data_IF_744455888298
#
_entry.id   IF_744455888298
#
_cell.length_a   1.000
_cell.length_b   1.000
_cell.length_c   1.000
_cell.angle_alpha   90.00
_cell.angle_beta   90.00
_cell.angle_gamma   90.00
#
_symmetry.space_group_name_H-M   'P 1'
#
loop_
_entity.id
_entity.type
_entity.pdbx_description
1 polymer ?
#
# COMPACT_ATOMS: atom_id res chain seq x y z
N UNK A 1 -3.57 -5.59 -0.13
CA UNK A 1 -4.64 -5.92 0.98
C UNK A 1 -5.75 -5.45 0.45
N UNK A 2 -7.18 -5.92 0.68
CA UNK A 2 -8.44 -5.85 0.56
C UNK A 2 -8.92 -4.36 1.39
N UNK A 3 -10.17 -3.66 0.64
CA UNK A 3 -10.20 -2.83 1.76
C UNK A 3 -11.33 -3.60 3.11
N UNK A 4 -10.53 -2.62 4.45
CA UNK A 4 -11.03 -3.30 5.73
C UNK A 4 -10.45 -4.31 6.27
N UNK A 5 -9.01 -5.07 5.34
CA UNK A 5 -8.52 -5.97 5.72
C UNK A 5 -7.90 -5.67 6.95
N UNK A 6 -7.76 -6.74 7.86
CA UNK A 6 -6.92 -6.72 9.28
C UNK A 6 -6.50 -7.67 9.34
N UNK A 7 -4.88 -7.85 10.20
CA UNK A 7 -4.41 -8.98 9.99
C UNK A 7 -3.28 -8.53 11.44
N UNK A 8 -3.08 -9.60 12.42
CA UNK A 8 -2.05 -9.71 13.73
C UNK A 8 -1.53 -10.74 13.95
N UNK A 9 -0.59 -10.59 14.00
CA UNK A 9 0.26 -11.97 14.25
C UNK A 9 -0.32 -12.53 16.24
N UNK A 10 0.45 -13.89 16.21
CA UNK A 10 0.16 -14.71 17.81
C UNK A 10 -0.03 -13.87 18.66
N UNK A 11 1.19 -12.51 18.72
CA UNK A 11 1.20 -11.36 19.74
C UNK A 11 0.43 -10.65 19.68
N UNK A 12 -0.59 -10.28 18.83
CA UNK A 12 -1.40 -9.52 18.92
C UNK A 12 -0.81 -7.91 17.95
N UNK A 13 0.26 -8.03 17.67
CA UNK A 13 1.23 -7.36 16.96
C UNK A 13 0.42 -7.29 15.36
N UNK A 14 -0.09 -5.93 14.99
CA UNK A 14 -0.13 -5.85 13.28
C UNK A 14 0.70 -6.25 12.76
N UNK A 15 0.31 -6.74 11.23
CA UNK A 15 0.83 -7.46 10.40
C UNK A 15 0.84 -6.47 9.51
N UNK A 16 1.86 -5.54 8.81
CA UNK A 16 2.39 -4.62 7.92
C UNK A 16 1.78 -5.15 6.72
N UNK A 17 0.83 -4.74 5.99
CA UNK A 17 -0.28 -5.36 4.78
C UNK A 17 0.22 -4.16 3.47
N UNK A 18 0.69 -4.98 2.01
CA UNK A 18 0.30 -3.78 1.00
C UNK A 18 -0.79 -3.11 0.54
N UNK A 19 -0.66 -1.91 0.60
CA UNK A 19 -1.84 -0.72 0.75
C UNK A 19 -2.98 -1.37 -0.35
N UNK A 20 -2.28 -1.89 -1.68
CA UNK A 20 -3.48 -1.67 -3.10
C UNK A 20 -3.47 -3.31 -3.07
N UNK A 21 -5.05 -3.81 -3.32
CA UNK A 21 -5.54 -4.63 -3.36
C UNK A 21 -4.77 -5.39 -4.60
N UNK A 22 -4.62 -4.58 -6.03
CA UNK A 22 -3.64 -5.39 -6.98
C UNK A 22 -2.42 -4.79 -6.48
N UNK A 23 -1.11 -5.31 -7.21
CA UNK A 23 -0.13 -4.87 -7.50
C UNK A 23 0.37 -4.76 -9.33
N UNK A 24 0.31 -3.44 -9.44
CA UNK A 24 0.70 -3.42 -10.63
C UNK A 24 1.91 -2.45 -11.25
N UNK A 25 3.30 -2.21 -11.05
CA UNK A 25 4.12 -1.43 -10.79
C UNK A 25 4.69 -1.09 -12.12
N UNK A 26 4.34 0.43 -12.15
CA UNK A 26 4.95 1.07 -13.63
C UNK A 26 6.48 1.66 -13.88
N UNK A 27 6.76 1.69 -12.68
CA UNK A 27 8.27 2.34 -12.70
C UNK A 27 8.87 1.67 -11.38
N UNK A 28 10.00 0.70 -11.12
CA UNK A 28 10.73 0.13 -9.80
C UNK A 28 11.61 1.22 -9.44
N UNK A 29 12.42 0.32 -8.41
CA UNK A 29 13.45 1.11 -8.11
C UNK A 29 14.52 1.08 -8.71
N UNK A 30 15.45 2.87 -8.56
CA UNK A 30 16.52 3.12 -9.67
C UNK A 30 15.94 3.10 -10.92
N UNK A 31 14.45 2.77 -11.40
CA UNK A 31 14.24 3.60 -12.59
C UNK A 31 14.08 4.77 -13.75
N UNK A 32 15.09 4.52 -15.01
CA UNK A 32 15.43 5.81 -15.82
C UNK A 32 14.33 7.34 -15.65
N UNK A 33 13.36 7.31 -15.66
CA UNK A 33 12.58 8.43 -15.90
C UNK A 33 12.21 9.36 -14.44
N UNK A 34 12.44 8.49 -13.34
CA UNK A 34 12.11 9.57 -12.06
C UNK A 34 12.79 8.85 -10.90
N UNK A 35 13.07 7.81 -10.86
CA UNK A 35 13.68 7.14 -9.90
C UNK A 35 14.98 6.90 -9.47
N UNK A 36 15.81 7.41 -10.81
CA UNK A 36 17.31 7.43 -10.32
C UNK A 36 18.01 7.30 -9.14
N UNK A 37 18.73 6.38 -8.46
CA UNK A 37 19.36 6.43 -7.03
C UNK A 37 18.13 6.73 -5.63
N UNK A 38 17.04 6.02 -6.18
CA UNK A 38 15.89 6.07 -5.43
C UNK A 38 14.98 4.52 -4.96
N UNK A 39 14.94 4.30 -3.69
CA UNK A 39 13.67 2.91 -3.84
C UNK A 39 12.70 3.38 -3.83
N UNK A 40 11.79 4.24 -4.46
CA UNK A 40 10.20 4.55 -4.98
C UNK A 40 9.84 3.82 -6.41
N UNK A 41 8.82 3.43 -5.84
CA UNK A 41 8.07 2.61 -6.54
C UNK A 41 6.20 2.87 -6.67
N UNK A 42 6.11 3.12 -8.19
CA UNK A 42 5.02 3.41 -8.34
C UNK A 42 4.14 2.35 -9.13
N UNK A 43 3.12 2.18 -8.32
CA UNK A 43 2.15 1.33 -8.20
C UNK A 43 0.84 2.20 -8.86
N UNK A 44 -0.18 1.52 -10.06
CA UNK A 44 -1.09 1.67 -10.49
C UNK A 44 -2.22 1.42 -9.95
N UNK A 45 -3.74 2.09 -10.35
CA UNK A 45 -5.02 1.45 -9.40
C UNK A 45 -5.39 0.48 -10.52
N UNK A 46 -6.23 -0.39 -9.60
CA UNK A 46 -6.80 -1.49 -10.39
C UNK A 46 -8.23 -1.85 -9.31
N UNK A 47 -9.04 -1.89 -9.72
CA UNK A 47 -10.48 -2.77 -9.52
C UNK A 47 -11.39 -3.81 -10.31
N UNK A 48 -11.48 -5.45 -9.72
CA UNK A 48 -12.00 -6.58 -10.63
C UNK A 48 -11.12 -6.59 -11.65
N UNK A 49 -9.65 -6.52 -11.60
CA UNK A 49 -8.99 -6.67 -12.77
C UNK A 49 -8.93 -5.72 -13.73
N UNK A 50 -9.43 -4.63 -13.63
CA UNK A 50 -9.54 -3.43 -14.60
C UNK A 50 -8.28 -2.25 -14.06
N UNK A 51 -8.24 -1.47 -15.03
CA UNK A 51 -7.25 -0.41 -14.84
C UNK A 51 -8.74 0.90 -14.19
N UNK A 52 -8.26 0.94 -13.26
CA UNK A 52 -8.74 2.83 -12.23
C UNK A 52 -8.21 3.48 -11.86
N UNK A 53 -8.83 4.69 -12.31
CA UNK A 53 -8.19 6.22 -11.62
C UNK A 53 -8.82 6.35 -10.51
N UNK A 54 -7.86 7.14 -9.56
CA UNK A 54 -8.23 7.71 -8.38
C UNK A 54 -8.92 6.41 -7.66
N UNK A 55 -8.11 5.36 -7.70
CA UNK A 55 -7.80 4.12 -6.80
C UNK A 55 -7.81 3.88 -5.78
N UNK A 56 -8.66 3.67 -4.53
CA UNK A 56 -8.50 3.57 -3.15
C UNK A 56 -6.80 3.06 -2.72
N UNK A 57 -6.15 2.80 -1.70
CA UNK A 57 -5.31 2.32 -1.23
C UNK A 57 -5.68 2.45 0.51
N UNK A 58 -5.02 1.48 0.79
CA UNK A 58 -5.78 1.51 2.68
C UNK A 58 -4.85 1.60 3.67
N UNK A 59 -4.50 1.74 4.91
CA UNK A 59 -3.95 1.90 5.60
C UNK A 59 -2.88 0.25 5.64
N UNK A 60 -2.41 0.14 5.73
CA UNK A 60 -0.87 -0.74 5.95
C UNK A 60 -1.34 -1.58 7.60
N UNK A 61 -1.42 -0.50 8.23
CA UNK A 61 -1.57 -0.66 9.95
C UNK A 61 -2.35 0.81 10.00
N UNK A 62 -2.50 0.69 11.85
CA UNK A 62 -3.06 1.86 12.45
C UNK A 62 -1.76 2.87 12.32
N UNK A 63 -1.87 3.68 11.67
CA UNK A 63 -1.39 5.01 11.50
C UNK A 63 -1.45 6.24 11.38
N UNK A 64 -0.61 7.30 11.31
CA UNK A 64 -1.08 8.73 11.48
C UNK A 64 -0.58 9.20 10.35
N UNK A 65 -0.35 10.51 9.67
CA UNK A 65 0.00 11.67 8.86
C UNK A 65 0.80 12.61 9.80
N UNK A 66 2.15 11.95 9.30
CA UNK A 66 3.26 12.47 10.12
C UNK A 66 3.81 14.21 9.37
N UNK A 67 3.66 14.03 8.19
CA UNK A 67 4.26 15.16 7.61
C UNK A 67 3.10 15.34 6.45
N UNK A 68 3.44 16.50 6.03
CA UNK A 68 1.87 16.65 4.32
C UNK A 68 2.29 18.04 4.07
N UNK A 69 2.28 17.77 2.42
CA UNK A 69 2.54 18.99 1.40
C UNK A 69 0.48 18.57 0.67
N UNK A 70 0.47 19.39 -0.19
CA UNK A 70 0.02 19.53 -1.50
C UNK A 70 -0.34 18.28 -2.43
N UNK A 71 0.58 17.75 -2.29
CA UNK A 71 0.70 16.30 -3.16
C UNK A 71 1.06 15.03 -2.69
N UNK A 72 1.75 15.21 -1.11
CA UNK A 72 2.21 13.88 -0.47
C UNK A 72 1.88 14.11 0.95
N UNK A 73 2.07 12.58 1.51
CA UNK A 73 1.64 12.21 2.74
C UNK A 73 2.87 11.63 3.14
N UNK A 74 3.02 11.64 4.40
CA UNK A 74 4.11 10.55 5.39
C UNK A 74 3.28 10.27 6.28
N UNK A 75 3.09 8.98 6.34
CA UNK A 75 2.24 7.82 7.32
C UNK A 75 3.47 7.62 7.81
N UNK A 76 3.09 7.48 9.43
CA UNK A 76 3.92 6.41 10.46
C UNK A 76 3.06 5.50 11.06
N UNK A 77 3.32 4.37 11.58
CA UNK A 77 2.67 2.84 11.97
C UNK A 77 2.52 4.09 13.92
N UNK A 78 0.92 3.76 14.36
CA UNK A 78 1.23 3.92 15.71
C UNK A 78 1.75 3.01 16.77
N UNK A 79 2.26 1.93 16.41
CA UNK A 79 2.76 1.07 17.37
C UNK A 79 3.13 0.46 16.48
N UNK A 80 4.93 -0.85 16.96
CA UNK A 80 5.73 -1.77 16.49
C UNK A 80 4.77 -2.31 15.39
N UNK A 81 4.84 -2.51 14.18
CA UNK A 81 4.17 -3.65 13.44
C UNK A 81 5.25 -5.09 12.22
N UNK A 82 4.80 -6.29 12.29
CA UNK A 82 5.30 -7.22 12.13
C UNK A 82 5.71 -6.75 10.65
N UNK A 83 6.67 -6.87 9.75
CA UNK A 83 7.26 -6.11 8.78
C UNK A 83 8.46 -7.60 8.16
N UNK A 84 8.39 -7.79 6.81
CA UNK A 84 9.23 -8.74 6.67
C UNK A 84 10.36 -8.85 7.02
N UNK A 85 11.11 -7.55 7.92
CA UNK A 85 12.41 -7.69 8.53
C UNK A 85 12.28 -7.91 10.02
N UNK A 86 11.48 -7.95 10.30
CA UNK A 86 11.07 -7.94 12.01
C UNK A 86 9.99 -7.02 12.58
N UNK A 87 9.59 -7.16 13.89
CA UNK A 87 9.26 -6.51 14.61
C UNK A 87 9.47 -4.57 14.92
N UNK A 88 9.13 -3.70 14.03
CA UNK A 88 9.49 -2.65 14.21
C UNK A 88 8.09 -1.17 14.14
N UNK A 89 8.91 0.06 14.12
CA UNK A 89 7.84 1.04 13.71
C UNK A 89 8.51 1.18 12.27
N UNK A 90 7.12 1.77 11.38
CA UNK A 90 7.35 1.95 10.41
C UNK A 90 6.57 3.30 9.38
N UNK A 91 7.39 3.87 8.79
CA UNK A 91 6.74 5.04 7.96
C UNK A 91 7.01 5.05 6.41
N UNK A 92 5.94 5.36 5.67
CA UNK A 92 5.93 5.39 4.08
C UNK A 92 5.34 6.73 3.84
N UNK A 93 6.12 7.33 2.69
CA UNK A 93 5.39 8.14 1.57
C UNK A 93 4.68 7.68 0.74
N UNK A 94 3.62 8.37 0.79
CA UNK A 94 2.44 8.11 -0.66
C UNK A 94 2.44 9.45 -1.43
N UNK A 95 2.49 9.92 -2.79
CA UNK A 95 2.51 11.26 -3.49
C UNK A 95 1.40 10.53 -4.48
N UNK A 96 0.88 11.98 -5.01
CA UNK A 96 -0.10 12.27 -6.47
C UNK A 96 -1.60 11.88 -6.26
N UNK A 97 -1.53 11.43 -4.63
CA UNK A 97 -3.18 11.66 -4.55
C UNK A 97 -3.94 13.30 -4.70
N UNK A 98 -4.82 13.46 -5.33
CA UNK A 98 -5.47 14.97 -5.50
C UNK A 98 -5.88 15.71 -4.44
N UNK A 99 -6.47 14.88 -3.22
CA UNK A 99 -6.77 15.60 -1.94
C UNK A 99 -6.27 14.61 -0.82
N UNK A 100 -4.63 14.79 -0.93
CA UNK A 100 -3.44 14.18 0.44
C UNK A 100 -4.41 14.15 1.53
N UNK A 101 -4.53 13.29 2.67
CA UNK A 101 -5.27 14.05 4.20
C UNK A 101 -4.43 14.56 4.95
N UNK A 102 -5.00 15.28 5.72
CA UNK A 102 -4.14 16.68 6.46
C UNK A 102 -3.17 16.19 7.45
N UNK A 103 -2.45 16.73 7.62
CA UNK A 103 -1.33 16.30 8.95
C UNK A 103 -1.97 16.32 10.09
N UNK A 104 -1.98 14.96 10.96
CA UNK A 104 -2.40 14.58 12.08
C UNK A 104 -3.38 13.49 11.66
N UNK A 105 -3.54 13.27 10.78
CA UNK A 105 -4.96 12.47 10.16
C UNK A 105 -4.62 11.20 10.61
N UNK A 106 -5.94 10.38 11.70
CA UNK A 106 -5.24 9.12 11.90
C UNK A 106 -5.82 7.82 11.43
N UNK A 107 -5.45 6.84 11.09
CA UNK A 107 -6.28 5.90 10.43
C UNK A 107 -5.90 4.22 10.65
N UNK A 108 -6.99 3.33 11.08
CA UNK A 108 -6.90 2.41 11.13
C UNK A 108 -6.73 1.40 10.22
N UNK A 109 -5.60 0.37 10.38
CA UNK A 109 -5.68 -0.74 8.98
C UNK A 109 -6.80 -1.06 8.77
N UNK A 110 -6.94 -1.10 7.02
CA UNK A 110 -7.84 -1.39 5.44
C UNK A 110 -8.55 -0.13 5.84
N UNK A 111 -8.61 1.12 6.21
CA UNK A 111 -9.20 2.19 5.90
C UNK A 111 -8.71 2.42 4.96
N UNK A 112 -9.53 3.62 4.21
CA UNK A 112 -9.03 4.58 3.14
C UNK A 112 -7.85 5.16 3.35
N UNK A 113 -6.56 5.16 3.07
CA UNK A 113 -5.65 6.77 3.26
C UNK A 113 -5.81 7.08 1.91
N UNK A 114 -5.83 7.32 1.20
CA UNK A 114 -5.75 8.29 -0.21
C UNK A 114 -6.27 7.34 -1.11
N UNK A 115 -5.85 7.79 -2.32
CA UNK A 115 -6.33 7.74 -3.76
C UNK A 115 -5.48 7.71 -4.81
N UNK A 116 -4.73 6.72 -5.70
CA UNK A 116 -3.89 7.20 -6.62
C UNK A 116 -4.44 8.08 -7.33
N UNK A 117 -3.32 9.19 -8.39
CA UNK A 117 -4.12 10.47 -8.66
C UNK A 117 -2.58 10.86 -9.55
N UNK A 118 -3.33 12.31 -10.05
CA UNK A 118 -1.75 12.76 -11.21
C UNK A 118 -1.46 14.33 -10.31
N UNK A 119 -1.32 14.54 -9.25
CA UNK A 119 -0.85 16.02 -8.42
C UNK A 119 0.59 15.78 -8.76
N UNK A 120 1.13 16.42 -9.65
CA UNK A 120 2.32 17.23 -9.30
C UNK A 120 3.09 17.76 -8.08
N UNK A 121 4.47 17.99 -7.91
CA UNK A 121 5.02 18.97 -6.52
C UNK A 121 4.97 19.70 -7.50
N UNK A 122 4.93 21.53 -7.10
CA UNK A 122 5.24 22.45 -7.46
C UNK A 122 7.05 22.47 -8.41
N UNK A 123 7.01 23.23 -9.56
CA UNK A 123 8.35 22.71 -10.12
C UNK A 123 8.99 21.37 -10.31
N UNK A 124 8.18 20.46 -10.04
CA UNK A 124 8.67 19.04 -10.37
C UNK A 124 8.46 18.13 -11.63
N UNK A 125 8.85 17.33 -12.15
CA UNK A 125 8.90 16.38 -13.51
C UNK A 125 7.03 16.00 -13.39
N UNK A 126 6.60 16.40 -14.36
CA UNK A 126 4.85 16.30 -14.60
C UNK A 126 4.92 14.60 -14.51
N UNK A 127 4.07 14.65 -14.16
CA UNK A 127 3.33 12.91 -13.51
C UNK A 127 3.07 12.34 -15.08
N UNK A 128 2.92 11.08 -15.48
CA UNK A 128 2.94 10.79 -17.24
C UNK A 128 1.61 10.24 -17.16
N UNK A 129 0.92 9.45 -15.37
CA UNK A 129 -0.33 9.24 -15.48
C UNK A 129 -1.07 8.96 -13.95
N UNK A 130 -2.14 8.55 -13.94
CA UNK A 130 -2.36 8.08 -12.88
C UNK A 130 -1.82 7.12 -11.98
N UNK A 131 -1.20 7.28 -10.30
CA UNK A 131 -0.86 5.95 -10.09
C UNK A 131 -0.73 6.89 -8.46
N UNK A 132 0.41 5.74 -7.90
CA UNK A 132 0.82 6.50 -6.32
C UNK A 132 2.07 5.86 -6.08
N UNK A 133 3.01 6.67 -6.13
CA UNK A 133 4.40 6.90 -6.09
C UNK A 133 4.58 6.11 -4.22
N UNK A 134 5.34 5.82 -4.19
CA UNK A 134 5.43 5.10 -2.77
C UNK A 134 6.88 4.80 -2.34
N UNK A 135 7.31 4.84 -1.28
CA UNK A 135 9.15 4.77 -0.51
C UNK A 135 8.08 4.99 0.90
N UNK A 136 9.33 3.90 1.71
CA UNK A 136 9.22 4.07 3.15
C UNK A 136 10.99 3.86 3.79
N UNK A 137 10.70 3.86 4.94
CA UNK A 137 12.21 3.56 5.99
C UNK A 137 11.73 2.57 7.10
N UNK A 138 12.38 2.30 6.99
CA UNK A 138 12.42 1.46 8.80
C UNK A 138 12.56 2.51 10.50
N UNK A 139 11.79 2.02 10.73
CA UNK A 139 11.60 3.34 12.12
C UNK A 139 10.59 3.96 12.08
N UNK A 140 10.19 5.16 12.90
CA UNK A 140 9.63 6.50 12.94
C UNK A 140 10.27 7.59 11.69
N UNK A 141 9.40 8.25 11.14
CA UNK A 141 9.90 9.21 10.26
C UNK A 141 11.04 10.48 11.08
N UNK A 142 12.35 10.43 10.43
CA UNK A 142 13.37 11.54 11.09
C UNK A 142 13.31 12.44 9.85
N UNK A 143 12.67 12.48 8.87
CA UNK A 143 13.04 13.41 7.78
C UNK A 143 13.71 12.93 6.33
N UNK A 144 14.23 13.75 5.61
CA UNK A 144 14.72 13.65 4.19
C UNK A 144 16.14 13.13 3.89
N UNK A 145 16.66 12.59 3.65
CA UNK A 145 17.77 12.23 2.84
C UNK A 145 18.22 13.20 2.42
N UNK A 146 19.56 13.47 2.41
CA UNK A 146 20.41 14.77 1.59
C UNK A 146 19.70 14.59 0.10
N UNK A 147 19.56 15.82 -0.70
CA UNK A 147 19.12 15.77 -1.75
C UNK A 147 17.51 15.79 -1.51
N UNK A 148 16.98 15.40 -0.78
CA UNK A 148 15.42 16.31 -0.59
C UNK A 148 14.60 14.95 -0.93
N UNK A 149 15.28 13.72 -1.53
CA UNK A 149 14.38 12.83 -3.31
C UNK A 149 14.39 11.40 -2.29
N UNK A 150 14.44 11.58 -1.29
CA UNK A 150 14.39 9.82 -0.49
C UNK A 150 14.39 10.37 1.28
N UNK A 151 14.00 9.08 1.90
CA UNK A 151 13.77 8.85 3.56
C UNK A 151 14.61 8.88 3.98
N UNK A 152 15.43 9.62 4.99
CA UNK A 152 16.46 8.65 6.07
C UNK A 152 15.97 7.56 6.86
N UNK A 153 17.04 6.48 6.59
CA UNK A 153 16.46 5.00 6.64
C UNK A 153 15.80 4.05 5.96
N UNK A 154 15.94 4.35 4.59
CA UNK A 154 15.10 4.13 3.79
C UNK A 154 15.03 2.50 3.81
N UNK A 155 14.01 2.11 3.12
CA UNK A 155 14.19 0.60 2.83
C UNK A 155 13.16 0.57 1.84
N UNK A 156 13.51 -0.98 1.06
CA UNK A 156 12.79 -1.87 0.08
C UNK A 156 11.65 -1.70 0.16
N UNK A 157 10.09 -0.92 -0.74
CA UNK A 157 8.91 -1.72 -0.38
C UNK A 157 8.54 -2.92 0.26
N UNK A 158 9.10 -3.86 -0.60
CA UNK A 158 8.99 -5.04 -0.04
C UNK A 158 9.61 -5.77 0.97
N UNK A 159 10.31 -4.99 2.15
CA UNK A 159 10.69 -5.09 3.34
C UNK A 159 9.69 -5.06 4.13
N UNK A 160 8.57 -3.66 3.97
CA UNK A 160 8.26 -2.94 4.43
C UNK A 160 6.58 -3.73 5.13
N UNK A 161 6.05 -4.50 3.62
CA UNK A 161 4.36 -4.56 3.65
C UNK A 161 4.62 -6.31 3.38
N UNK A 162 3.92 -6.83 3.62
CA UNK A 162 3.59 -8.54 3.25
C UNK A 162 2.22 -8.08 1.82
N UNK A 163 2.59 -8.97 0.82
CA UNK A 163 1.06 -9.30 -0.07
C UNK A 163 0.43 -9.91 0.39
N UNK A 164 -0.11 -10.38 1.38
CA UNK A 164 -1.06 -11.52 1.92
C UNK A 164 -2.67 -10.60 1.08
N UNK A 165 -3.04 -11.63 0.73
CA UNK A 165 -4.43 -11.48 -0.37
C UNK A 165 -4.41 -10.33 -1.49
N UNK A 166 -2.86 -9.65 -1.69
CA UNK A 166 -2.71 -8.67 -2.86
C UNK A 166 -2.67 -9.68 -4.52
N UNK A 167 -3.71 -8.92 -5.07
CA UNK A 167 -3.76 -9.84 -6.54
C UNK A 167 -2.75 -9.26 -7.79
N UNK A 168 -1.47 -10.09 -7.62
CA UNK A 168 0.04 -9.56 -8.76
C UNK A 168 -0.30 -9.41 -9.77
N UNK A 169 -0.16 -8.54 -10.42
CA UNK A 169 -0.50 -8.33 -12.21
C UNK A 169 1.20 -7.77 -12.65
N UNK A 170 1.98 -7.49 -11.90
CA UNK A 170 3.04 -7.13 -12.36
C UNK A 170 3.96 -6.76 -11.33
N UNK A 171 4.84 -7.33 -10.48
CA UNK A 171 5.52 -7.16 -9.22
C UNK A 171 7.29 -6.80 -9.77
N UNK A 172 7.51 -6.81 -10.53
CA UNK A 172 9.15 -6.78 -11.29
C UNK A 172 10.15 -7.52 -11.25
N UNK A 173 9.38 -8.75 -10.20
CA UNK A 173 10.73 -9.98 -9.64
C UNK A 173 10.94 -9.60 -8.41
N UNK A 174 10.60 -8.54 -8.00
CA UNK A 174 11.14 -7.65 -6.23
C UNK A 174 10.93 -9.31 -5.23
N UNK A 175 11.28 -9.22 -4.24
CA UNK A 175 11.71 -10.32 -3.23
C UNK A 175 10.12 -9.72 -2.26
N UNK A 176 8.97 -10.15 -3.19
CA UNK A 176 7.86 -9.75 -1.85
C UNK A 176 7.82 -11.23 -1.23
N UNK A 177 6.57 -11.18 -0.16
CA UNK A 177 6.64 -12.33 1.17
C UNK A 177 5.55 -12.01 1.38
N UNK A 178 5.00 -13.08 1.84
CA UNK A 178 3.27 -13.77 2.53
C UNK A 178 3.37 -14.17 3.66
N UNK A 179 2.67 -13.19 4.87
CA UNK A 179 2.87 -13.50 6.28
C UNK A 179 2.54 -14.75 6.37
N UNK A 180 3.00 -15.80 6.90
CA UNK A 180 2.64 -17.41 7.51
C UNK A 180 2.42 -17.18 8.81
N UNK A 181 0.91 -16.87 9.26
CA UNK A 181 0.68 -17.43 10.46
C UNK A 181 -0.36 -16.10 10.65
N UNK A 182 -0.86 -16.21 12.09
CA UNK A 182 -1.51 -15.30 12.52
C UNK A 182 -3.30 -15.33 12.66
N UNK A 183 -4.17 -14.87 12.60
CA UNK A 183 -5.38 -14.43 12.38
C UNK A 183 -6.15 -13.42 11.90
N UNK A 184 -6.57 -13.58 10.74
CA UNK A 184 -7.37 -12.29 10.19
C UNK A 184 -8.02 -11.83 11.46
N UNK A 185 -7.74 -10.82 11.95
CA UNK A 185 -9.52 -9.79 12.79
C UNK A 185 -10.63 -9.61 11.60
N UNK A 186 -11.75 -10.47 12.64
CA UNK A 186 -13.15 -10.35 11.57
C UNK A 186 -13.06 -8.87 10.91
N UNK A 187 -13.00 -9.05 10.12
CA UNK A 187 -13.64 -8.02 8.85
C UNK A 187 -14.13 -8.43 7.60
N UNK A 188 -15.51 -8.27 6.91
CA UNK A 188 -15.98 -9.18 6.34
C UNK A 188 -16.26 -10.79 6.09
N UNK A 189 -17.47 -10.92 6.29
CA UNK A 189 -17.68 -12.53 5.52
C UNK A 189 -17.57 -12.35 3.72
N UNK A 190 -16.81 -13.34 3.54
CA UNK A 190 -16.21 -13.87 2.23
C UNK A 190 -17.96 -13.99 1.62
N UNK A 191 -18.09 -12.65 0.87
CA UNK A 191 -19.30 -12.96 0.33
C UNK A 191 -18.71 -14.26 -1.03
N UNK A 192 -19.87 -15.02 -0.77
CA UNK A 192 -19.91 -16.39 -2.19
C UNK A 192 -20.13 -15.75 -3.45
N UNK A 193 -19.55 -15.22 -4.09
CA UNK A 193 -19.39 -14.41 -5.21
C UNK A 193 -20.66 -15.20 -6.21
N UNK A 194 -21.63 -14.19 -6.62
CA UNK A 194 -23.03 -14.68 -6.63
C UNK A 194 -22.62 -15.47 -7.92
N UNK A 195 -21.85 -15.30 -9.05
CA UNK A 195 -21.60 -16.73 -9.93
C UNK A 195 -21.61 -18.28 -9.52
N UNK A 196 -20.90 -18.45 -7.67
CA UNK A 196 -21.13 -19.14 -7.40
C UNK A 196 -22.50 -20.24 -6.98
N UNK A 197 -23.18 -18.98 -6.42
CA UNK A 197 -25.02 -19.54 -5.92
C UNK A 197 -25.35 -19.79 -7.43
N UNK A 198 -24.97 -18.98 -8.50
CA UNK A 198 -25.72 -19.22 -9.75
C UNK A 198 -25.29 -20.88 -10.17
N UNK A 199 -23.87 -21.27 -10.25
CA UNK A 199 -23.27 -22.51 -10.66
C UNK A 199 -24.34 -23.29 -10.10
N UNK A 200 -24.02 -23.68 -8.39
CA UNK A 200 -24.78 -24.43 -7.83
C UNK A 200 -26.79 -25.03 -8.22
N UNK A 201 -26.86 -23.39 -8.54
CA UNK A 201 -28.67 -23.62 -9.16
C UNK A 201 -28.59 -24.49 -10.29
N UNK A 202 -27.35 -24.30 -11.35
CA UNK A 202 -27.63 -24.81 -12.45
C UNK A 202 -27.22 -26.45 -12.74
N UNK A 203 -26.36 -26.76 -11.50
CA UNK A 203 -25.79 -27.81 -11.25
C UNK A 203 -26.80 -29.30 -10.38
N UNK A 204 -27.92 -28.92 -9.87
CA UNK A 204 -29.20 -29.28 -9.16
C UNK A 204 -30.78 -28.82 -9.98
N UNK A 205 -30.15 -28.99 -11.03
CA UNK A 205 -31.20 -29.40 -12.26
C UNK A 205 -30.69 -30.33 -13.40
N UNK A 206 -30.28 -31.02 -13.27
CA UNK A 206 -29.74 -32.47 -14.00
C UNK A 206 -29.75 -33.23 -13.18
N UNK A 207 -30.37 -33.80 -12.06
CA UNK A 207 -30.98 -34.65 -11.47
C UNK A 207 -31.99 -35.31 -11.55
#
# INVERSE_FOLDING_TARGET
>A
MRAGETLVDRAGNQVALFPLEYMYISQGEGGSYSHSGRWAIDFVGYENGVRKLECPYYAPFDCHVVQHASYFNVWQSNNRVVTPVGLQFCSFVVMHDENPPALGTYKNQGEVIGHTGTKTSPGGTPVTGDHVHMQGCNGKFVGWASGGRDLINRQHIYNLFYINDTVILNDYGYNWRTYQGGHPTPSFKKYKFKWVLYANKLRGRYE
#
